data_IF_301574341410
#
_entry.id   IF_301574341410
#
_cell.length_a   1.000
_cell.length_b   1.000
_cell.length_c   1.000
_cell.angle_alpha   90.00
_cell.angle_beta   90.00
_cell.angle_gamma   90.00
#
_symmetry.space_group_name_H-M   'P 1'
#
loop_
_entity.id
_entity.type
_entity.pdbx_description
1 polymer ?
#
# COMPACT_ATOMS: atom_id res chain seq x y z
N UNK A 1 29.97 -46.85 9.32
CA UNK A 1 28.64 -46.06 8.39
C UNK A 1 29.40 -46.08 7.32
N UNK A 2 29.11 -47.09 6.05
CA UNK A 2 28.77 -47.00 4.39
C UNK A 2 27.74 -47.00 3.72
N UNK A 3 26.96 -46.00 3.39
CA UNK A 3 25.40 -46.23 2.53
C UNK A 3 25.47 -47.41 1.98
N UNK A 4 23.89 -47.72 1.87
CA UNK A 4 23.39 -48.82 0.69
C UNK A 4 22.23 -48.48 -0.24
N UNK A 5 22.39 -48.31 -1.43
CA UNK A 5 21.38 -48.88 -2.83
C UNK A 5 20.22 -48.00 -3.12
N UNK A 6 19.99 -47.45 -4.02
CA UNK A 6 19.13 -47.77 -5.52
C UNK A 6 17.98 -47.80 -4.81
N UNK A 7 17.25 -47.18 -5.60
CA UNK A 7 15.84 -47.42 -6.72
C UNK A 7 16.18 -46.57 -7.93
N UNK A 8 15.83 -47.13 -8.98
CA UNK A 8 15.63 -46.40 -10.23
C UNK A 8 13.95 -45.78 -10.39
N UNK A 9 13.60 -45.29 -11.64
CA UNK A 9 12.77 -45.15 -12.50
C UNK A 9 12.02 -43.89 -12.44
N UNK A 10 11.86 -43.42 -13.64
CA UNK A 10 11.12 -42.21 -14.43
C UNK A 10 10.15 -41.69 -14.11
N UNK A 11 9.81 -40.31 -14.14
CA UNK A 11 8.86 -39.59 -15.10
C UNK A 11 9.02 -38.45 -15.57
N UNK A 12 8.30 -38.53 -16.70
CA UNK A 12 8.06 -37.97 -17.46
C UNK A 12 8.03 -36.55 -17.50
N UNK A 13 8.06 -35.72 -18.95
CA UNK A 13 8.17 -34.11 -19.12
C UNK A 13 6.71 -33.90 -18.86
N UNK A 14 6.43 -32.65 -18.23
CA UNK A 14 5.39 -31.72 -18.20
C UNK A 14 5.83 -30.37 -18.91
N UNK A 15 5.70 -29.88 -19.97
CA UNK A 15 5.74 -28.56 -20.59
C UNK A 15 3.94 -27.94 -20.38
N UNK A 16 3.84 -27.56 -19.21
CA UNK A 16 2.77 -26.04 -19.42
C UNK A 16 3.23 -24.95 -18.68
N UNK A 17 3.80 -24.33 -19.37
CA UNK A 17 2.74 -23.11 -20.04
C UNK A 17 2.61 -22.07 -19.15
N UNK A 18 3.18 -20.87 -19.32
CA UNK A 18 2.70 -19.39 -19.12
C UNK A 18 2.50 -19.17 -17.54
N UNK A 19 3.53 -18.94 -16.78
CA UNK A 19 3.30 -18.12 -15.57
C UNK A 19 3.29 -16.86 -16.57
N UNK A 20 2.11 -16.37 -16.71
CA UNK A 20 1.75 -14.69 -16.43
C UNK A 20 2.29 -14.35 -15.22
N UNK A 21 3.21 -13.48 -15.45
CA UNK A 21 3.47 -12.48 -14.48
C UNK A 21 2.46 -11.42 -14.31
N UNK A 22 1.94 -12.47 -13.04
CA UNK A 22 0.52 -11.34 -12.23
C UNK A 22 1.66 -10.28 -11.19
N UNK A 23 1.99 -9.15 -12.02
CA UNK A 23 1.94 -8.06 -11.60
C UNK A 23 0.54 -7.86 -10.93
N UNK A 24 0.27 -7.61 -9.62
CA UNK A 24 -1.11 -6.91 -9.04
C UNK A 24 -1.16 -5.51 -10.27
N UNK A 25 -2.45 -5.67 -10.51
CA UNK A 25 -2.95 -4.25 -11.01
C UNK A 25 -2.70 -3.26 -10.53
N UNK A 26 -1.82 -2.31 -10.96
CA UNK A 26 -1.69 -1.27 -10.26
C UNK A 26 -2.60 -0.26 -10.30
N UNK A 27 -3.34 -0.39 -9.00
CA UNK A 27 -4.47 -0.03 -8.36
C UNK A 27 -4.71 1.58 -8.44
N UNK A 28 -5.31 2.45 -9.61
CA UNK A 28 -4.58 3.96 -9.91
C UNK A 28 -5.49 4.97 -9.04
N UNK A 29 -4.69 5.41 -7.88
CA UNK A 29 -4.95 6.28 -6.81
C UNK A 29 -4.30 7.51 -7.46
N UNK A 30 -5.53 8.88 -7.35
CA UNK A 30 -5.47 9.87 -7.22
C UNK A 30 -4.71 10.75 -6.14
N UNK A 31 -3.43 10.69 -6.43
CA UNK A 31 -2.53 11.25 -5.41
C UNK A 31 -1.40 12.37 -6.63
N UNK A 32 -2.04 13.74 -6.09
CA UNK A 32 -1.06 15.06 -6.68
C UNK A 32 0.51 14.70 -5.78
N UNK A 33 1.43 14.47 -6.17
CA UNK A 33 2.84 14.19 -5.72
C UNK A 33 3.93 15.07 -5.95
N UNK A 34 4.37 16.48 -5.34
CA UNK A 34 5.60 17.09 -5.86
C UNK A 34 6.30 17.09 -4.64
N UNK A 35 7.59 18.20 -4.59
CA UNK A 35 8.73 17.89 -4.22
C UNK A 35 8.59 17.68 -2.63
N UNK A 36 7.70 18.99 -1.96
CA UNK A 36 6.98 19.73 -0.75
C UNK A 36 5.87 19.17 -0.21
N UNK A 37 4.95 18.61 -1.24
CA UNK A 37 3.48 18.12 -0.51
C UNK A 37 3.08 17.02 -1.55
N UNK A 38 2.11 16.56 -0.94
CA UNK A 38 1.39 15.41 -1.31
C UNK A 38 -0.36 15.31 -1.24
N UNK A 39 -1.06 15.53 -2.30
CA UNK A 39 -2.61 16.09 -1.51
C UNK A 39 -3.37 14.53 -2.14
N UNK A 40 -4.43 14.45 -2.04
CA UNK A 40 -5.87 13.71 -2.15
C UNK A 40 -6.63 14.31 -2.81
N UNK A 41 -7.13 13.92 -4.07
CA UNK A 41 -8.12 14.15 -5.05
C UNK A 41 -9.30 13.96 -4.44
N UNK A 42 -9.33 12.86 -3.42
CA UNK A 42 -11.26 12.90 -2.99
C UNK A 42 -11.59 13.56 -1.91
N UNK A 43 -10.35 13.67 -0.97
CA UNK A 43 -10.77 14.89 0.31
C UNK A 43 -9.22 15.52 0.65
N UNK A 44 -9.72 16.71 1.64
CA UNK A 44 -8.68 17.74 1.68
C UNK A 44 -7.45 17.45 2.80
N UNK A 45 -7.29 15.74 2.56
CA UNK A 45 -5.97 15.44 2.95
C UNK A 45 -4.61 15.60 2.60
N UNK A 46 -3.76 15.97 3.31
CA UNK A 46 -2.14 16.12 2.27
C UNK A 46 -1.28 15.54 3.29
N UNK A 47 -0.05 15.50 2.94
CA UNK A 47 1.65 15.04 3.32
C UNK A 47 2.25 16.31 2.85
N UNK A 48 3.17 17.24 3.63
CA UNK A 48 4.26 18.31 3.73
C UNK A 48 5.33 17.38 3.87
N UNK A 49 6.72 17.47 3.11
CA UNK A 49 8.03 17.72 3.97
C UNK A 49 8.32 18.67 4.76
N UNK A 50 8.69 18.35 5.53
CA UNK A 50 9.26 19.72 7.14
C UNK A 50 10.80 19.82 6.77
N UNK A 51 11.21 20.90 6.97
CA UNK A 51 12.59 21.71 6.83
C UNK A 51 13.59 20.79 7.55
N UNK A 52 14.15 19.91 7.11
CA UNK A 52 14.84 18.80 7.90
C UNK A 52 16.70 19.34 7.23
N UNK A 53 17.65 19.31 7.53
CA UNK A 53 18.88 19.24 7.04
C UNK A 53 19.80 17.92 6.56
N UNK A 54 18.24 16.83 6.71
CA UNK A 54 18.60 15.54 7.00
C UNK A 54 17.65 14.55 6.18
N UNK A 55 17.68 13.53 6.34
CA UNK A 55 16.20 12.78 5.14
C UNK A 55 14.76 13.44 5.59
N UNK A 56 14.45 13.34 4.34
CA UNK A 56 13.16 14.52 4.03
C UNK A 56 12.02 13.72 5.26
N UNK A 57 12.12 14.02 6.25
CA UNK A 57 10.66 14.33 6.91
C UNK A 57 9.53 14.24 6.57
N UNK A 58 8.13 13.68 6.69
CA UNK A 58 6.46 13.75 6.13
C UNK A 58 5.87 14.34 7.23
N UNK A 59 5.09 15.25 7.17
CA UNK A 59 4.20 14.62 8.31
C UNK A 59 2.30 15.01 7.36
N UNK A 60 1.41 13.80 7.75
CA UNK A 60 0.41 13.62 6.95
C UNK A 60 -0.73 13.97 8.29
N UNK A 61 -1.69 15.20 7.54
CA UNK A 61 -2.97 15.62 7.74
C UNK A 61 -3.64 14.62 9.06
N UNK A 62 -4.31 13.39 8.57
CA UNK A 62 -4.79 12.70 8.89
C UNK A 62 -4.18 11.46 10.34
N UNK A 63 -2.60 12.01 9.93
CA UNK A 63 -1.69 10.95 11.12
C UNK A 63 -0.85 12.24 11.60
N UNK A 64 -1.64 13.28 12.63
CA UNK A 64 -0.60 13.77 12.82
C UNK A 64 0.02 12.80 14.44
N UNK A 65 1.31 13.49 14.46
CA UNK A 65 2.51 12.67 15.91
C UNK A 65 3.56 11.75 15.22
N UNK A 66 3.45 10.99 13.93
CA UNK A 66 4.51 10.66 13.21
C UNK A 66 4.89 11.27 12.68
N UNK A 67 6.26 11.11 12.00
CA UNK A 67 7.21 11.78 11.30
C UNK A 67 7.16 10.56 10.29
N UNK A 68 6.98 10.57 8.97
CA UNK A 68 7.40 9.35 7.82
C UNK A 68 8.24 9.94 6.88
N UNK A 69 8.52 8.94 6.64
CA UNK A 69 9.58 8.70 5.17
C UNK A 69 8.34 8.78 4.19
N UNK A 70 9.24 9.47 2.62
CA UNK A 70 8.46 9.91 1.45
C UNK A 70 7.64 8.88 1.20
N UNK A 71 8.06 7.12 1.20
CA UNK A 71 6.96 6.36 0.76
C UNK A 71 6.08 5.83 1.86
N UNK A 72 6.69 6.17 3.28
CA UNK A 72 5.50 6.15 4.09
C UNK A 72 4.18 7.16 3.78
N UNK A 73 4.48 8.40 3.19
CA UNK A 73 3.56 9.88 2.90
C UNK A 73 2.70 9.63 1.84
N UNK A 74 3.71 8.48 0.59
CA UNK A 74 2.99 8.49 -0.12
C UNK A 74 1.67 7.30 0.57
N UNK A 75 2.15 6.21 0.68
CA UNK A 75 1.38 5.11 1.03
C UNK A 75 -0.08 5.86 2.04
N UNK A 76 0.48 6.64 3.08
CA UNK A 76 -0.70 7.42 4.07
C UNK A 76 -1.58 8.18 3.13
N UNK A 77 -1.46 8.64 1.98
CA UNK A 77 -2.12 9.37 1.06
C UNK A 77 -2.87 8.64 0.32
N UNK A 78 -2.29 7.47 -0.35
CA UNK A 78 -2.88 6.48 -1.28
C UNK A 78 -3.89 5.82 -0.56
N UNK A 79 -3.78 5.09 0.50
CA UNK A 79 -5.00 5.10 1.57
C UNK A 79 -5.84 5.61 2.30
N UNK A 80 -5.99 7.42 1.76
CA UNK A 80 -7.29 8.29 2.12
C UNK A 80 -7.97 7.71 0.56
N UNK A 81 -7.23 7.35 -0.67
CA UNK A 81 -7.70 7.26 -1.78
C UNK A 81 -8.48 6.11 -1.88
N UNK A 82 -8.00 4.70 -1.41
CA UNK A 82 -8.17 3.78 -1.33
C UNK A 82 -9.83 3.43 -0.80
N UNK A 83 -9.62 4.29 0.03
CA UNK A 83 -10.94 4.37 1.39
C UNK A 83 -12.03 4.73 0.69
N UNK A 84 -11.95 6.24 0.19
CA UNK A 84 -13.03 7.12 -0.74
C UNK A 84 -13.05 7.26 -2.01
N UNK A 85 -12.46 6.45 -2.17
CA UNK A 85 -12.63 6.23 -4.05
C UNK A 85 -14.08 5.30 -3.91
N UNK A 86 -15.24 5.71 -4.19
CA UNK A 86 -16.78 4.99 -4.25
C UNK A 86 -17.00 5.01 -5.79
N UNK A 87 -15.93 5.04 -6.76
CA UNK A 87 -16.06 4.59 -8.37
C UNK A 87 -15.36 3.27 -8.14
N UNK A 88 -15.16 2.47 -6.97
CA UNK A 88 -14.37 1.21 -7.39
C UNK A 88 -15.48 -0.24 -6.39
N UNK A 89 -15.54 -0.83 -6.87
CA UNK A 89 -16.01 -2.35 -6.56
C UNK A 89 -15.12 -3.10 -5.21
N UNK A 90 -16.01 -2.58 -3.99
CA UNK A 90 -14.86 -3.55 -2.64
C UNK A 90 -14.38 -4.93 -3.60
N UNK A 91 -12.93 -4.93 -4.12
CA UNK A 91 -12.63 -6.58 -4.06
C UNK A 91 -11.39 -6.85 -3.61
N UNK A 92 -10.97 -8.26 -4.02
CA UNK A 92 -9.87 -8.42 -3.51
C UNK A 92 -8.19 -7.73 -3.57
N UNK A 93 -8.46 -6.94 -4.79
CA UNK A 93 -7.50 -5.94 -5.03
C UNK A 93 -7.34 -4.96 -4.26
N UNK A 94 -8.35 -3.93 -4.09
CA UNK A 94 -8.59 -3.27 -3.19
C UNK A 94 -7.96 -3.54 -1.32
N UNK A 95 -8.78 -4.76 -1.21
CA UNK A 95 -7.64 -5.05 0.20
C UNK A 95 -7.02 -5.70 0.25
N UNK A 96 -5.92 -5.88 -0.62
CA UNK A 96 -4.66 -6.25 -0.87
C UNK A 96 -3.84 -4.87 -1.10
N UNK A 97 -4.51 -3.84 -1.40
CA UNK A 97 -3.38 -2.64 -1.37
C UNK A 97 -3.68 -2.12 -0.30
N UNK A 98 -4.85 -2.03 0.16
CA UNK A 98 -5.07 -1.29 1.76
C UNK A 98 -4.49 -1.99 2.91
N UNK A 99 -4.29 -3.68 2.86
CA UNK A 99 -3.41 -3.96 3.68
C UNK A 99 -1.83 -3.66 3.27
N UNK A 100 -1.12 -3.83 2.35
CA UNK A 100 -0.34 -3.54 1.92
C UNK A 100 0.39 -1.77 2.79
N UNK A 101 -0.63 -0.79 2.01
CA UNK A 101 -0.38 0.10 3.00
C UNK A 101 -0.27 0.40 4.41
N UNK A 102 -1.17 -0.38 5.08
CA UNK A 102 -1.43 -0.45 6.07
C UNK A 102 -0.02 -1.25 7.11
N UNK A 103 0.05 -1.80 6.18
CA UNK A 103 1.98 -3.02 6.88
C UNK A 103 2.72 -2.02 6.85
N UNK A 104 3.15 -1.08 5.56
CA UNK A 104 4.19 -0.05 5.24
C UNK A 104 4.49 1.07 6.85
N UNK A 105 2.36 1.23 6.69
CA UNK A 105 2.66 2.34 7.44
C UNK A 105 2.80 2.35 9.43
N UNK A 106 2.75 0.53 9.66
CA UNK A 106 2.32 -0.37 10.50
C UNK A 106 1.62 -0.01 11.56
N UNK A 107 0.51 -0.07 10.47
CA UNK A 107 -1.18 0.44 11.50
C UNK A 107 -2.24 -0.52 11.52
N UNK A 108 -3.20 -0.76 11.89
CA UNK A 108 -4.06 -1.85 11.29
C UNK A 108 -4.75 -0.51 10.29
N UNK A 109 -5.80 -1.52 9.17
CA UNK A 109 -6.56 -1.02 8.38
C UNK A 109 -7.72 -0.10 8.99
N UNK A 110 -8.90 -0.35 9.76
CA UNK A 110 -9.81 0.12 10.75
C UNK A 110 -9.24 1.46 11.38
N UNK A 111 -8.14 1.68 11.60
CA UNK A 111 -7.41 2.28 12.63
C UNK A 111 -7.66 3.77 11.78
N UNK A 112 -7.07 3.13 10.60
CA UNK A 112 -6.90 4.55 9.35
C UNK A 112 -8.58 5.26 8.75
N UNK A 113 -9.00 3.76 8.72
CA UNK A 113 -11.00 4.07 8.63
C UNK A 113 -11.72 5.42 9.60
N UNK A 114 -10.99 4.45 11.38
CA UNK A 114 -11.95 5.02 11.93
C UNK A 114 -11.66 6.68 11.93
N UNK A 115 -10.14 6.91 12.55
CA UNK A 115 -9.59 8.30 12.04
C UNK A 115 -9.83 9.24 10.71
N UNK A 116 -10.01 8.41 9.63
CA UNK A 116 -10.58 9.32 8.76
C UNK A 116 -12.35 9.69 8.40
N UNK A 117 -13.19 8.60 9.10
CA UNK A 117 -14.12 8.62 9.38
C UNK A 117 -14.47 9.79 10.31
N UNK A 118 -13.91 9.31 11.46
CA UNK A 118 -14.23 11.13 12.15
C UNK A 118 -13.85 12.72 11.58
N UNK A 119 -12.72 12.16 10.94
CA UNK A 119 -12.58 13.49 9.92
C UNK A 119 -13.67 14.09 8.89
N UNK A 120 -14.33 12.91 8.08
CA UNK A 120 -14.58 13.29 7.21
C UNK A 120 -16.09 12.97 7.19
N UNK A 121 -17.05 13.18 8.46
CA UNK A 121 -18.09 12.70 8.21
C UNK A 121 -19.21 12.87 7.35
N UNK A 122 -19.63 11.74 6.77
CA UNK A 122 -20.62 11.63 5.57
C UNK A 122 -20.00 11.83 4.07
N UNK A 123 -18.90 11.80 4.32
CA UNK A 123 -18.23 11.15 2.90
C UNK A 123 -17.58 9.65 2.98
#
# INVERSE_FOLDING_TARGET
MKSNRLVSGLNRAIRTNGLADARPKRTLVRVYVCDWSITSGAVGEFAERLPDDGEARWRVSWLPGRLLTRDQAIAAMEMVELLYDTTRPTDEDLRAAIAAAAELLGIRPIDAAATLSERHPGR
#
